data_IF_210724253563
#
_entry.id   IF_210724253563
#
_cell.length_a   1.000
_cell.length_b   1.000
_cell.length_c   1.000
_cell.angle_alpha   90.00
_cell.angle_beta   90.00
_cell.angle_gamma   90.00
#
_symmetry.space_group_name_H-M   'P 1'
#
loop_
_entity.id
_entity.type
_entity.pdbx_description
1 polymer ?
#
# COMPACT_ATOMS: atom_id res chain seq x y z
N UNK A 1 -61.54 -1.04 38.23
CA UNK A 1 -61.40 -2.42 37.15
C UNK A 1 -60.93 -1.33 36.27
N UNK A 2 -59.61 -0.51 36.07
CA UNK A 2 -59.08 0.18 35.32
C UNK A 2 -58.76 -0.26 34.03
N UNK A 3 -59.45 0.66 33.03
CA UNK A 3 -59.03 0.08 31.47
C UNK A 3 -57.76 0.17 30.53
N UNK A 4 -56.89 -0.79 30.63
CA UNK A 4 -56.46 -0.25 28.73
C UNK A 4 -55.95 0.72 28.83
N UNK A 5 -55.03 1.58 28.59
CA UNK A 5 -53.92 1.47 27.45
C UNK A 5 -53.74 3.22 26.53
N UNK A 6 -53.14 4.52 27.22
CA UNK A 6 -52.49 5.17 26.34
C UNK A 6 -51.23 4.98 26.14
N UNK A 7 -50.48 5.04 25.16
CA UNK A 7 -49.15 5.90 24.48
C UNK A 7 -47.98 6.75 25.26
N UNK A 8 -47.15 6.05 25.74
CA UNK A 8 -45.57 6.65 25.36
C UNK A 8 -44.26 5.78 25.41
N UNK A 9 -43.60 5.40 25.04
CA UNK A 9 -42.96 6.43 24.46
C UNK A 9 -41.63 5.56 23.31
N UNK A 10 -41.34 6.40 22.50
CA UNK A 10 -40.72 6.36 21.58
C UNK A 10 -39.04 5.42 21.50
N UNK A 11 -38.52 4.54 20.94
CA UNK A 11 -36.98 4.57 20.62
C UNK A 11 -37.31 3.18 19.10
N UNK A 12 -36.99 4.24 17.95
CA UNK A 12 -36.88 3.39 16.65
C UNK A 12 -35.38 2.63 17.21
N UNK A 13 -34.94 1.22 16.86
CA UNK A 13 -33.70 0.56 16.68
C UNK A 13 -32.75 1.49 15.48
N UNK A 14 -32.08 2.10 16.13
CA UNK A 14 -30.81 2.65 15.93
C UNK A 14 -29.90 1.98 14.49
N UNK A 15 -29.49 3.36 13.68
CA UNK A 15 -28.67 2.99 12.67
C UNK A 15 -27.63 2.35 12.83
N UNK A 16 -26.92 1.19 12.50
CA UNK A 16 -26.22 0.38 12.53
C UNK A 16 -25.43 1.58 11.34
N UNK A 17 -24.39 2.49 11.82
CA UNK A 17 -23.14 3.08 11.10
C UNK A 17 -22.15 2.00 10.97
N UNK A 18 -22.40 1.01 10.05
CA UNK A 18 -21.19 0.34 8.85
C UNK A 18 -19.95 0.91 8.31
N UNK A 19 -19.66 1.70 9.35
CA UNK A 19 -18.04 1.88 8.84
C UNK A 19 -16.62 1.17 9.78
N UNK A 20 -17.46 -0.40 9.30
CA UNK A 20 -16.11 -1.11 9.94
C UNK A 20 -14.91 -0.86 8.70
N UNK A 21 -13.82 -0.19 9.13
CA UNK A 21 -12.80 0.03 8.09
C UNK A 21 -12.05 -1.33 8.70
N UNK A 22 -12.17 -2.52 7.99
CA UNK A 22 -11.66 -3.72 8.58
C UNK A 22 -9.63 -3.67 8.41
N UNK A 23 -9.54 -3.06 9.26
CA UNK A 23 -7.96 -3.33 9.32
C UNK A 23 -7.65 -4.42 8.84
N UNK A 24 -7.19 -4.76 7.42
CA UNK A 24 -6.69 -6.31 7.66
C UNK A 24 -5.07 -6.14 7.97
N UNK A 25 -5.15 -6.96 9.41
CA UNK A 25 -3.69 -7.46 9.89
C UNK A 25 -2.99 -8.13 8.79
N UNK A 26 -2.15 -7.01 7.75
CA UNK A 26 -0.96 -7.86 6.77
C UNK A 26 -0.25 -8.88 7.54
N UNK A 27 -0.60 -10.14 7.06
CA UNK A 27 0.07 -11.43 7.70
C UNK A 27 1.67 -11.08 7.42
N UNK A 28 2.38 -11.03 8.15
CA UNK A 28 4.07 -11.06 8.72
C UNK A 28 4.48 -11.73 7.79
N UNK A 29 4.74 -12.52 7.23
CA UNK A 29 5.46 -13.40 6.63
C UNK A 29 4.99 -13.21 4.80
N UNK A 30 3.99 -12.79 4.56
CA UNK A 30 3.63 -12.99 2.94
C UNK A 30 5.11 -11.60 2.52
N UNK A 31 5.61 -12.01 2.04
CA UNK A 31 6.77 -10.76 1.23
C UNK A 31 6.07 -9.86 0.92
N UNK A 32 5.86 -8.39 0.94
CA UNK A 32 5.18 -7.42 0.14
C UNK A 32 4.96 -7.53 -1.36
N UNK A 33 3.89 -7.31 -2.18
CA UNK A 33 4.30 -7.26 -3.60
C UNK A 33 4.90 -6.29 -4.14
N UNK A 34 5.10 -5.24 -3.34
CA UNK A 34 5.81 -4.03 -3.76
C UNK A 34 7.61 -4.42 -3.79
N UNK A 35 7.53 -5.05 -2.38
CA UNK A 35 9.01 -4.99 -2.01
C UNK A 35 9.33 -6.22 -3.42
N UNK A 36 9.04 -7.26 -3.70
CA UNK A 36 9.23 -8.05 -5.24
C UNK A 36 8.82 -7.39 -6.17
N UNK A 37 8.14 -6.31 -6.67
CA UNK A 37 8.47 -5.60 -7.58
C UNK A 37 10.18 -4.89 -7.65
N UNK A 38 9.89 -3.83 -6.44
CA UNK A 38 11.40 -3.03 -6.37
C UNK A 38 12.84 -4.18 -6.23
N UNK A 39 12.70 -4.83 -6.00
CA UNK A 39 13.48 -6.03 -6.44
C UNK A 39 13.81 -6.61 -8.00
N UNK A 40 12.57 -6.42 -8.55
CA UNK A 40 12.77 -6.95 -9.79
C UNK A 40 13.72 -5.93 -10.74
N UNK A 41 12.86 -4.54 -10.42
CA UNK A 41 13.17 -3.18 -11.39
C UNK A 41 14.73 -3.06 -10.73
N UNK A 42 14.90 -2.96 -9.53
CA UNK A 42 16.67 -3.21 -9.18
C UNK A 42 17.58 -3.78 -10.21
N UNK A 43 17.30 -5.13 -10.07
CA UNK A 43 17.71 -6.22 -11.24
C UNK A 43 17.97 -6.00 -12.68
N UNK A 44 16.46 -5.55 -13.02
CA UNK A 44 16.61 -5.08 -14.34
C UNK A 44 17.46 -3.72 -14.97
N UNK A 45 17.21 -2.61 -13.77
CA UNK A 45 18.03 -1.73 -14.00
C UNK A 45 19.95 -2.28 -14.42
N UNK A 46 20.52 -2.85 -13.28
CA UNK A 46 21.41 -3.28 -12.96
C UNK A 46 22.34 -3.47 -14.64
N UNK A 47 20.99 -4.82 -14.51
CA UNK A 47 21.21 -5.81 -16.14
C UNK A 47 21.73 -4.66 -16.86
N UNK A 48 20.85 -3.93 -17.08
CA UNK A 48 21.10 -3.00 -18.52
C UNK A 48 22.23 -1.68 -18.03
N UNK A 49 22.96 -1.76 -16.94
CA UNK A 49 24.14 -0.98 -16.55
C UNK A 49 23.65 0.13 -16.02
N UNK A 50 22.23 0.74 -15.84
CA UNK A 50 21.72 1.92 -15.12
C UNK A 50 21.86 1.96 -13.50
N UNK A 51 22.25 3.29 -13.05
CA UNK A 51 22.44 3.31 -11.65
C UNK A 51 20.99 2.94 -10.68
N UNK A 52 20.67 1.82 -10.52
CA UNK A 52 19.33 1.53 -10.32
C UNK A 52 18.31 2.50 -8.78
N UNK A 53 19.02 3.03 -8.22
CA UNK A 53 18.47 4.05 -6.89
C UNK A 53 18.48 5.47 -7.64
N UNK A 54 19.21 6.03 -8.19
CA UNK A 54 18.96 7.03 -9.06
C UNK A 54 17.87 6.81 -10.04
N UNK A 55 17.49 5.74 -10.54
CA UNK A 55 16.38 5.96 -11.28
C UNK A 55 15.18 5.64 -10.76
N UNK A 56 15.22 4.59 -9.83
CA UNK A 56 14.19 4.56 -9.05
C UNK A 56 13.57 5.83 -8.22
N UNK A 57 14.96 6.77 -7.75
CA UNK A 57 14.24 8.38 -7.44
C UNK A 57 13.68 8.69 -8.21
N UNK A 58 14.18 8.68 -9.48
CA UNK A 58 14.30 9.75 -10.29
C UNK A 58 12.18 9.34 -11.03
N UNK A 59 12.09 7.94 -11.05
CA UNK A 59 10.43 7.38 -11.14
C UNK A 59 9.78 7.90 -10.57
N UNK A 60 9.99 7.54 -8.57
CA UNK A 60 9.47 8.89 -7.57
C UNK A 60 8.96 9.92 -7.51
N UNK A 61 10.00 10.41 -7.83
CA UNK A 61 9.87 11.94 -7.51
C UNK A 61 8.90 12.31 -9.22
N UNK A 62 9.11 12.26 -10.01
CA UNK A 62 8.52 12.03 -11.58
C UNK A 62 7.57 12.02 -11.58
N UNK A 63 7.44 10.71 -11.46
CA UNK A 63 6.09 10.01 -11.94
C UNK A 63 6.71 9.64 -13.70
N UNK A 64 7.75 9.87 -14.10
CA UNK A 64 8.15 9.37 -15.61
C UNK A 64 8.71 8.15 -15.49
N UNK A 65 7.70 6.92 -16.65
CA UNK A 65 7.98 5.41 -16.73
C UNK A 65 9.77 5.87 -17.25
N UNK A 66 9.70 6.53 -17.97
CA UNK A 66 10.98 6.32 -18.75
C UNK A 66 12.35 6.24 -18.68
N UNK A 67 12.17 6.65 -16.61
CA UNK A 67 13.64 6.39 -15.88
C UNK A 67 13.69 4.78 -15.48
N UNK A 68 12.80 4.01 -15.71
CA UNK A 68 12.77 2.68 -15.69
C UNK A 68 12.60 1.61 -16.98
N UNK A 69 13.90 0.68 -17.21
CA UNK A 69 13.81 0.10 -18.31
C UNK A 69 12.61 -1.38 -18.36
N UNK A 70 12.19 -0.90 -19.83
CA UNK A 70 11.45 -2.22 -20.10
C UNK A 70 11.64 -3.93 -19.93
N UNK A 71 13.24 -3.73 -19.61
CA UNK A 71 13.54 -5.55 -19.19
C UNK A 71 13.36 -5.99 -18.48
N UNK A 72 12.88 -7.44 -18.61
CA UNK A 72 11.87 -8.45 -17.44
C UNK A 72 10.38 -7.71 -17.46
N UNK A 73 10.02 -6.91 -18.26
CA UNK A 73 8.87 -6.22 -17.70
C UNK A 73 8.87 -5.34 -16.45
N UNK A 74 9.91 -4.78 -15.99
CA UNK A 74 10.29 -3.40 -14.84
C UNK A 74 8.83 -2.70 -14.97
N UNK A 75 9.21 -2.24 -15.95
CA UNK A 75 8.47 -0.71 -16.12
C UNK A 75 6.92 -1.08 -16.16
N UNK A 76 6.57 -1.99 -16.54
CA UNK A 76 5.18 -2.36 -16.14
C UNK A 76 4.66 -3.02 -14.68
N UNK A 77 5.46 -3.19 -14.48
CA UNK A 77 5.66 -3.84 -13.24
C UNK A 77 4.94 -2.41 -12.15
N UNK A 78 6.19 -1.80 -12.05
CA UNK A 78 6.32 -0.65 -11.01
C UNK A 78 5.20 0.29 -11.43
N UNK A 79 4.48 0.30 -12.65
CA UNK A 79 3.36 1.38 -12.97
C UNK A 79 2.07 0.94 -12.19
N UNK A 80 2.18 -0.79 -11.89
CA UNK A 80 1.14 -1.08 -11.22
C UNK A 80 0.89 -0.66 -9.75
N UNK A 81 2.62 0.05 -8.88
CA UNK A 81 1.88 0.32 -7.92
C UNK A 81 2.07 1.78 -7.48
N UNK A 82 1.41 2.29 -6.47
CA UNK A 82 1.25 3.63 -6.08
C UNK A 82 2.31 3.96 -5.77
N UNK A 83 2.59 5.51 -6.26
CA UNK A 83 4.57 5.82 -5.89
C UNK A 83 4.73 5.75 -4.31
N UNK A 84 3.55 6.28 -3.83
CA UNK A 84 3.62 6.39 -2.04
C UNK A 84 4.04 5.24 -1.46
N UNK A 85 3.18 3.98 -2.05
CA UNK A 85 3.31 2.64 -1.58
C UNK A 85 5.03 2.27 -1.89
N UNK A 86 5.67 2.48 -3.00
CA UNK A 86 7.24 2.42 -2.82
C UNK A 86 7.73 2.97 -2.30
N UNK A 87 7.61 4.49 -1.72
CA UNK A 87 8.41 5.03 -0.49
C UNK A 87 8.43 4.70 0.75
N UNK A 88 7.10 3.97 0.81
CA UNK A 88 6.34 3.46 2.53
C UNK A 88 7.09 2.43 2.40
N UNK A 89 7.06 1.47 1.81
CA UNK A 89 7.62 0.05 1.57
C UNK A 89 9.32 0.51 1.71
N UNK A 90 10.22 1.28 1.12
CA UNK A 90 11.41 1.72 1.29
C UNK A 90 12.21 2.16 2.56
N UNK A 91 11.24 3.12 2.82
CA UNK A 91 10.88 3.91 4.58
C UNK A 91 11.14 2.42 5.84
N UNK A 92 9.71 2.02 5.72
CA UNK A 92 9.67 0.76 6.75
C UNK A 92 10.73 -0.42 6.56
N UNK A 93 11.13 -0.61 5.56
CA UNK A 93 12.51 -1.49 5.20
C UNK A 93 13.92 -1.15 5.97
N UNK A 94 13.89 0.58 5.71
CA UNK A 94 15.28 1.47 5.94
C UNK A 94 15.35 1.20 7.64
N UNK A 95 13.74 1.77 8.36
CA UNK A 95 13.47 1.82 9.81
C UNK A 95 13.68 0.32 10.46
N UNK A 96 13.48 -0.96 9.89
CA UNK A 96 13.66 -1.93 10.30
C UNK A 96 14.88 -2.96 10.48
N UNK A 97 15.37 -2.44 9.21
CA UNK A 97 16.96 -2.53 8.76
C UNK A 97 17.83 -1.78 10.10
N UNK A 98 17.30 -0.41 10.37
CA UNK A 98 18.22 0.33 11.54
C UNK A 98 17.98 -0.02 12.37
N UNK A 99 17.21 -1.07 12.99
CA UNK A 99 16.17 -1.49 14.12
C UNK A 99 15.83 -0.35 15.06
N UNK A 100 15.18 0.70 14.46
CA UNK A 100 14.48 2.03 15.36
C UNK A 100 13.38 1.80 15.78
N UNK A 101 12.65 0.11 15.67
CA UNK A 101 11.28 0.05 15.50
C UNK A 101 11.60 -1.63 16.24
#
# INVERSE_FOLDING_TARGET
MDNIRNNTAGAGPEEKDLDSTQYFKVKQDEESATKKILAVVYEALSTKGYDPVNQIVGYIMSGDPTYITNYMGARSLIMKVERDELVEEIMESYIRTNHWA
#
